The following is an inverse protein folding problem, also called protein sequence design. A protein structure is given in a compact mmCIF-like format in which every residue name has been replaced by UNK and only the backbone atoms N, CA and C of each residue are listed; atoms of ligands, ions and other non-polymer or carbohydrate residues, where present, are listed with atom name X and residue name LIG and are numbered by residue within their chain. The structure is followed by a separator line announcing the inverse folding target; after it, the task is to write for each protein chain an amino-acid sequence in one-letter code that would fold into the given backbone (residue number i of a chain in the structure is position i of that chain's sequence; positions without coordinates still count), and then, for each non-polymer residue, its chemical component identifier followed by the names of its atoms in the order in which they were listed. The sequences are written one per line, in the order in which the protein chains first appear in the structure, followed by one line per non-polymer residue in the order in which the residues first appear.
data_IF_011414885248
#
_entry.id   IF_011414885248
#
_cell.length_a   1.000
_cell.length_b   1.000
_cell.length_c   1.000
_cell.angle_alpha   90.00
_cell.angle_beta   90.00
_cell.angle_gamma   90.00
#
_symmetry.space_group_name_H-M   'P 1'
#
loop_
_entity.id
_entity.type
_entity.pdbx_description
1 polymer ?
#
# COMPACT_ATOMS: atom_id res chain seq x y z
N UNK A 1 4.27 -24.39 -9.61
CA UNK A 1 3.98 -23.84 -7.86
C UNK A 1 5.50 -23.24 -7.70
N UNK A 2 5.91 -22.21 -8.19
CA UNK A 2 7.14 -21.47 -7.95
C UNK A 2 7.06 -19.79 -8.03
N UNK A 3 6.10 -19.17 -7.95
CA UNK A 3 5.83 -17.82 -8.51
C UNK A 3 6.11 -17.13 -7.05
N UNK A 4 5.75 -17.57 -5.67
CA UNK A 4 5.23 -17.07 -4.57
C UNK A 4 6.65 -16.82 -4.31
N UNK A 5 7.75 -17.01 -4.75
CA UNK A 5 9.01 -17.20 -3.43
C UNK A 5 9.67 -15.81 -4.65
N UNK A 6 9.62 -15.31 -5.86
CA UNK A 6 10.08 -13.76 -6.18
C UNK A 6 9.41 -12.37 -5.73
N UNK A 7 8.17 -12.81 -5.45
CA UNK A 7 7.49 -11.47 -5.05
C UNK A 7 7.91 -11.37 -3.72
N UNK A 8 8.39 -11.98 -2.52
CA UNK A 8 9.06 -11.67 -1.19
C UNK A 8 9.92 -10.67 -1.29
N UNK A 9 11.38 -10.80 -1.80
CA UNK A 9 12.14 -9.73 -1.37
C UNK A 9 12.68 -8.92 -1.53
N UNK A 10 11.80 -7.65 -2.54
CA UNK A 10 12.03 -6.25 -2.57
C UNK A 10 10.45 -5.91 -2.54
N UNK A 11 9.16 -5.83 -2.27
CA UNK A 11 8.00 -5.39 -2.42
C UNK A 11 7.65 -5.97 -0.09
N UNK A 12 8.41 -6.96 0.33
CA UNK A 12 8.01 -6.59 1.40
C UNK A 12 8.71 -5.90 2.59
N UNK A 13 9.78 -4.94 2.06
CA UNK A 13 10.09 -3.92 2.76
C UNK A 13 9.12 -2.78 2.99
N UNK A 14 8.49 -2.64 2.44
CA UNK A 14 6.75 -2.07 2.64
C UNK A 14 6.65 -2.21 4.16
N UNK A 15 5.96 -3.57 4.09
CA UNK A 15 5.33 -3.99 5.18
C UNK A 15 6.05 -4.05 6.49
N UNK A 16 7.57 -4.52 6.19
CA UNK A 16 8.92 -4.68 7.31
C UNK A 16 9.14 -3.35 7.59
N UNK A 17 9.16 -2.33 6.73
CA UNK A 17 9.35 -0.75 7.15
C UNK A 17 8.32 -0.52 8.43
N UNK A 18 7.13 -0.68 7.73
CA UNK A 18 5.80 -0.58 8.79
C UNK A 18 5.94 -0.87 9.96
N UNK A 19 6.19 -2.39 10.27
CA UNK A 19 6.50 -3.12 10.98
C UNK A 19 7.31 -2.79 12.22
N UNK A 20 8.38 -2.26 11.49
CA UNK A 20 9.58 -1.71 12.23
C UNK A 20 9.04 -0.09 12.54
N UNK A 21 8.39 0.38 12.07
CA UNK A 21 7.97 2.19 12.41
C UNK A 21 6.65 1.50 13.41
N UNK A 22 5.68 0.56 13.49
CA UNK A 22 4.47 0.28 14.50
C UNK A 22 5.24 0.01 15.78
N UNK A 23 6.54 -1.13 15.44
CA UNK A 23 6.89 -1.91 16.52
C UNK A 23 7.99 -0.62 17.22
N UNK A 24 8.68 0.03 17.01
CA UNK A 24 9.62 1.23 17.37
C UNK A 24 8.26 2.49 17.72
N UNK A 25 7.58 2.40 17.43
CA UNK A 25 6.23 3.49 17.84
C UNK A 25 5.49 2.92 19.55
N UNK A 26 5.14 2.26 19.01
CA UNK A 26 4.84 0.77 20.32
C UNK A 26 5.62 1.07 21.50
N UNK A 27 7.07 0.77 20.91
CA UNK A 27 8.14 0.35 22.32
C UNK A 27 8.40 2.28 22.49
N UNK A 28 7.80 3.11 21.75
CA UNK A 28 8.60 4.75 22.42
C UNK A 28 6.82 5.22 23.51
N UNK A 29 6.01 4.55 23.20
CA UNK A 29 5.10 5.20 24.18
C UNK A 29 5.02 4.36 25.20
N UNK A 30 5.79 3.14 25.63
CA UNK A 30 5.66 2.57 27.03
C UNK A 30 4.65 1.99 27.28
N UNK A 31 4.42 1.48 28.39
CA UNK A 31 3.45 0.99 28.82
C UNK A 31 2.40 1.68 29.51
N UNK A 32 1.38 1.98 28.31
CA UNK A 32 0.50 2.42 28.46
C UNK A 32 -0.87 1.97 29.69
N UNK A 33 -0.50 2.88 30.67
CA UNK A 33 -1.80 2.36 32.10
C UNK A 33 -3.19 2.06 31.75
N UNK A 34 -3.90 1.13 31.80
CA UNK A 34 -5.16 0.93 31.37
C UNK A 34 -6.23 1.70 31.47
N UNK A 35 -6.01 2.97 32.03
CA UNK A 35 -6.97 4.01 32.19
C UNK A 35 -6.87 5.05 31.05
N UNK A 36 -5.42 5.07 30.95
CA UNK A 36 -5.56 5.89 29.42
C UNK A 36 -5.07 6.04 28.08
N UNK A 37 -5.15 4.35 28.32
CA UNK A 37 -5.59 3.57 26.42
C UNK A 37 -7.03 4.12 25.97
N UNK A 38 -8.18 4.40 26.59
CA UNK A 38 -8.90 4.95 25.93
C UNK A 38 -8.89 6.79 25.70
N UNK A 39 -8.11 7.12 26.24
CA UNK A 39 -8.15 8.89 26.25
C UNK A 39 -7.10 9.16 24.78
N UNK A 40 -6.17 8.19 24.80
CA UNK A 40 -5.40 8.26 23.57
C UNK A 40 -6.31 7.49 22.18
N UNK A 41 -6.78 6.29 22.48
CA UNK A 41 -7.61 5.86 21.64
C UNK A 41 -8.61 7.09 21.08
N UNK A 42 -9.39 7.27 22.06
CA UNK A 42 -10.56 8.83 21.15
C UNK A 42 -9.36 9.92 21.31
N UNK A 43 -8.41 10.12 21.36
CA UNK A 43 -7.26 10.85 20.44
C UNK A 43 -7.39 10.63 19.07
N UNK A 44 -6.82 9.59 18.73
CA UNK A 44 -6.45 9.51 17.23
C UNK A 44 -7.74 8.53 16.27
N UNK A 45 -8.63 8.79 16.81
CA UNK A 45 -10.07 8.37 15.83
C UNK A 45 -10.29 9.23 15.24
N UNK A 46 -10.12 10.44 15.22
CA UNK A 46 -10.88 11.71 14.03
C UNK A 46 -9.97 11.66 12.93
N UNK A 47 -7.99 11.66 13.79
CA UNK A 47 -6.96 11.41 12.58
C UNK A 47 -7.11 9.91 11.92
N UNK A 48 -7.08 8.97 12.52
CA UNK A 48 -7.11 7.68 11.85
C UNK A 48 -8.29 7.47 10.64
N UNK A 49 -9.56 7.92 10.67
CA UNK A 49 -10.68 8.46 9.85
C UNK A 49 -10.08 9.41 8.48
N UNK A 50 -9.90 10.30 9.14
CA UNK A 50 -9.50 11.42 7.76
C UNK A 50 -8.54 10.36 6.91
N UNK A 51 -7.33 10.10 7.56
CA UNK A 51 -6.69 8.69 6.80
C UNK A 51 -7.09 8.03 6.28
N UNK A 52 -8.16 7.29 6.82
CA UNK A 52 -8.90 5.80 5.84
C UNK A 52 -9.29 6.47 4.89
N UNK A 53 -10.18 8.27 4.58
CA UNK A 53 -11.08 8.45 4.15
C UNK A 53 -10.19 8.94 2.72
N UNK A 54 -8.74 9.24 2.72
CA UNK A 54 -7.77 9.88 2.02
C UNK A 54 -7.39 8.56 1.31
N UNK A 55 -6.70 7.48 2.44
CA UNK A 55 -6.20 6.15 1.13
C UNK A 55 -7.33 5.71 0.00
N UNK A 56 -8.74 5.89 0.79
CA UNK A 56 -9.84 5.62 -0.38
C UNK A 56 -10.04 6.40 -1.43
N UNK A 57 -9.93 7.46 -1.41
CA UNK A 57 -9.73 8.31 -2.18
C UNK A 57 -8.56 8.33 -3.48
N UNK A 58 -7.97 8.13 -3.06
CA UNK A 58 -6.03 8.02 -3.56
C UNK A 58 -6.34 6.55 -4.15
N UNK A 59 -6.64 5.46 -3.75
CA UNK A 59 -6.95 4.19 -4.28
C UNK A 59 -7.95 4.23 -5.38
N UNK A 60 -9.27 5.02 -5.32
CA UNK A 60 -10.04 5.16 -6.00
C UNK A 60 -9.92 5.86 -7.42
N UNK A 61 -8.84 6.82 -7.15
CA UNK A 61 -8.32 7.94 -8.20
C UNK A 61 -7.17 6.84 -9.15
N UNK A 62 -6.48 5.79 -8.25
CA UNK A 62 -5.19 5.45 -9.28
C UNK A 62 -6.32 4.07 -9.96
N UNK A 63 -7.16 3.82 -9.45
CA UNK A 63 -7.49 2.78 -10.57
C UNK A 63 -8.02 3.23 -11.82
N UNK A 64 -9.25 4.76 -11.47
CA UNK A 64 -9.30 5.19 -12.58
C UNK A 64 -8.73 5.53 -13.15
N UNK A 65 -6.93 6.24 -12.89
CA UNK A 65 -6.13 6.52 -13.86
C UNK A 65 -5.97 5.55 -14.88
N UNK A 66 -5.43 4.39 -14.04
CA UNK A 66 -5.05 2.78 -14.85
C UNK A 66 -6.43 2.36 -15.71
N UNK A 67 -7.53 2.75 -15.36
CA UNK A 67 -8.57 2.43 -16.18
C UNK A 67 -8.41 3.02 -17.68
N UNK A 68 -8.25 4.51 -17.15
CA UNK A 68 -8.41 5.28 -18.39
C UNK A 68 -6.50 5.21 -19.63
N UNK A 69 -5.93 4.68 -18.71
CA UNK A 69 -4.38 4.59 -19.31
C UNK A 69 -4.94 2.99 -20.29
N UNK A 70 -5.59 2.00 -19.71
CA UNK A 70 -5.70 1.10 -20.58
C UNK A 70 -6.22 1.27 -21.47
N UNK A 71 -7.41 2.19 -21.28
CA UNK A 71 -8.65 2.11 -22.26
C UNK A 71 -7.94 3.51 -23.78
N UNK A 72 -6.83 4.24 -23.33
CA UNK A 72 -6.25 4.89 -24.38
C UNK A 72 -5.03 3.91 -25.10
N UNK A 73 -4.29 3.27 -24.43
CA UNK A 73 -3.60 2.03 -24.78
C UNK A 73 -4.70 1.35 -26.00
N UNK A 74 -5.52 0.85 -25.71
CA UNK A 74 -6.29 -0.40 -26.73
C UNK A 74 -6.62 0.50 -27.53
N UNK A 75 -6.92 1.68 -27.86
CA UNK A 75 -6.90 2.22 -28.98
C UNK A 75 -5.77 2.57 -30.30
N UNK A 76 -4.50 2.28 -29.28
CA UNK A 76 -3.21 2.40 -30.05
C UNK A 76 -2.69 1.39 -31.02
N UNK A 77 -2.66 1.25 -31.77
CA UNK A 77 -2.28 0.11 -33.17
C UNK A 77 -0.67 0.00 -32.95
N UNK A 78 0.05 0.17 -31.53
CA UNK A 78 1.24 -0.58 -30.48
C UNK A 78 0.76 -1.45 -29.74
N UNK A 79 1.03 -2.88 -30.31
CA UNK A 79 1.01 -3.84 -29.61
C UNK A 79 2.23 -3.75 -27.67
N UNK A 80 1.58 -3.19 -27.02
CA UNK A 80 2.14 -3.06 -25.61
C UNK A 80 2.96 -4.35 -25.32
N UNK A 81 3.99 -4.48 -25.56
CA UNK A 81 4.39 -6.07 -24.21
C UNK A 81 3.85 -5.97 -23.22
N UNK A 82 3.12 -7.43 -23.31
CA UNK A 82 2.26 -8.36 -22.18
C UNK A 82 3.29 -7.94 -20.66
N UNK A 83 3.86 -7.73 -20.55
CA UNK A 83 4.99 -7.48 -19.18
C UNK A 83 4.20 -5.76 -18.59
N UNK A 84 3.82 -5.06 -19.32
CA UNK A 84 3.13 -3.77 -18.78
C UNK A 84 2.14 -4.29 -18.12
N UNK A 85 1.01 -5.10 -18.76
CA UNK A 85 0.01 -5.12 -18.44
C UNK A 85 -0.09 -5.92 -17.13
N UNK A 86 1.17 -6.39 -17.02
CA UNK A 86 0.99 -7.44 -15.84
C UNK A 86 1.37 -6.75 -14.83
N UNK A 87 2.34 -5.95 -14.60
CA UNK A 87 2.58 -4.63 -13.83
C UNK A 87 1.49 -3.80 -13.40
N UNK A 88 0.65 -3.52 -14.33
CA UNK A 88 -0.53 -2.27 -14.15
C UNK A 88 -1.43 -3.27 -13.26
N UNK A 89 -1.93 -4.70 -13.51
CA UNK A 89 -2.65 -5.43 -13.28
C UNK A 89 -2.49 -5.54 -11.45
N UNK A 90 -0.93 -6.10 -11.09
CA UNK A 90 -0.52 -5.94 -9.93
C UNK A 90 -0.68 -4.24 -8.94
N UNK A 91 -0.16 -3.54 -9.74
CA UNK A 91 -1.08 -2.01 -8.98
C UNK A 91 -2.32 -2.09 -8.80
N UNK A 92 -3.13 -2.27 -9.62
CA UNK A 92 -4.68 -2.38 -9.05
C UNK A 92 -5.13 -3.14 -8.42
N UNK A 93 -4.63 -4.44 -7.80
CA UNK A 93 -5.04 -5.59 -7.28
C UNK A 93 -4.46 -4.61 -5.98
N UNK A 94 -3.23 -4.14 -5.87
CA UNK A 94 -2.72 -3.75 -4.62
C UNK A 94 -3.71 -2.36 -4.33
N UNK A 95 -3.68 -1.45 -5.35
CA UNK A 95 -4.94 -0.42 -4.73
C UNK A 95 -6.44 -1.05 -4.53
N UNK A 96 -6.96 -1.56 -5.05
CA UNK A 96 -8.56 -2.75 -4.66
C UNK A 96 -8.16 -3.16 -3.06
N UNK A 97 -6.85 -3.86 -2.85
CA UNK A 97 -6.63 -4.47 -1.66
C UNK A 97 -6.40 -3.04 -0.24
N UNK A 98 -5.86 -1.69 -0.69
CA UNK A 98 -5.62 -0.46 -0.03
C UNK A 98 -6.99 -0.19 0.64
N UNK A 99 -7.75 -0.07 -0.90
CA UNK A 99 -9.28 0.29 -0.69
C UNK A 99 -10.30 -0.30 0.07
N UNK A 100 -9.69 -1.44 0.38
CA UNK A 100 -10.99 -2.06 1.25
C UNK A 100 -10.43 -2.71 2.51
N UNK A 101 -9.06 -2.49 2.66
CA UNK A 101 -8.35 -2.53 3.85
C UNK A 101 -8.51 -1.36 4.74
N UNK A 102 -8.90 -0.13 3.94
CA UNK A 102 -9.01 1.35 4.79
C UNK A 102 -10.70 1.29 4.87
N UNK A 103 -11.83 0.73 3.94
CA UNK A 103 -12.97 0.18 4.49
C UNK A 103 -12.83 -0.38 6.00
N UNK A 104 -12.18 -1.15 5.88
CA UNK A 104 -12.50 -2.12 7.49
C UNK A 104 -12.21 -1.68 8.29
N UNK A 105 -11.29 -1.15 8.01
CA UNK A 105 -10.58 -0.20 9.26
C UNK A 105 -11.86 1.03 9.57
N UNK A 106 -11.87 1.30 8.90
CA UNK A 106 -12.87 2.61 9.03
C UNK A 106 -14.17 1.79 9.84
N UNK A 107 -14.93 1.33 9.31
CA UNK A 107 -15.73 0.63 10.05
C UNK A 107 -15.59 -0.29 11.67
N UNK A 108 -14.44 -0.50 11.59
CA UNK A 108 -13.64 -0.86 12.51
C UNK A 108 -13.51 0.28 13.45
N UNK A 109 -13.16 1.65 13.14
CA UNK A 109 -13.51 2.71 14.28
C UNK A 109 -14.44 4.00 14.37
N UNK A 110 -15.59 3.05 13.25
CA UNK A 110 -16.87 4.17 13.61
C UNK A 110 -18.12 3.56 14.69
N UNK A 111 -17.44 2.19 14.92
CA UNK A 111 -18.41 2.14 16.24
C UNK A 111 -18.55 2.74 17.29
N UNK A 112 -19.88 3.42 18.19
CA UNK A 112 -19.50 4.07 18.91
C UNK A 112 -18.75 3.58 20.12
N UNK A 113 -17.40 3.93 20.85
CA UNK A 113 -16.78 3.01 21.80
C UNK A 113 -17.09 3.87 23.21
N UNK A 114 -18.05 5.41 22.97
CA UNK A 114 -18.21 5.94 23.81
C UNK A 114 -19.12 5.68 25.00
N UNK A 115 -19.99 4.56 24.54
CA UNK A 115 -21.51 3.40 25.64
C UNK A 115 -20.67 2.33 26.00
N UNK A 116 -19.48 2.31 25.85
CA UNK A 116 -18.76 0.52 26.07
C UNK A 116 -18.56 0.72 28.15
N UNK A 117 -19.16 0.05 28.64
CA UNK A 117 -19.09 0.13 29.98
C UNK A 117 -17.66 -0.08 30.41
N UNK A 118 -16.61 0.11 31.38
CA UNK A 118 -15.78 -0.27 32.35
C UNK A 118 -15.18 -1.91 32.14
N UNK A 119 -16.09 -2.48 31.91
CA UNK A 119 -15.84 -4.11 31.67
C UNK A 119 -14.85 -3.94 30.55
N UNK A 120 -14.76 -3.51 29.88
CA UNK A 120 -14.09 -3.71 28.37
C UNK A 120 -12.64 -3.15 28.10
N UNK A 121 -11.94 -2.24 29.75
CA UNK A 121 -10.46 -1.67 29.47
C UNK A 121 -9.79 -2.54 28.58
N UNK A 122 -9.43 -3.69 28.91
CA UNK A 122 -8.29 -4.45 28.17
C UNK A 122 -8.43 -4.79 26.80
N UNK A 123 -9.93 -4.69 26.33
CA UNK A 123 -10.68 -4.39 25.21
C UNK A 123 -9.85 -3.31 24.15
N UNK A 124 -10.34 -2.60 25.01
CA UNK A 124 -9.65 -0.98 24.79
C UNK A 124 -8.18 -0.77 24.46
N UNK A 125 -7.01 -1.43 25.36
CA UNK A 125 -6.05 -1.71 24.89
C UNK A 125 -5.71 -2.61 23.62
N UNK A 126 -6.27 -3.45 23.57
CA UNK A 126 -6.07 -4.09 22.51
C UNK A 126 -6.15 -3.76 21.31
N UNK A 127 -7.33 -2.74 20.93
CA UNK A 127 -8.36 -1.93 20.07
C UNK A 127 -7.02 -0.75 19.75
N UNK A 128 -6.39 -0.24 20.51
CA UNK A 128 -5.46 0.64 20.33
C UNK A 128 -4.35 0.15 19.59
N UNK A 129 -4.03 -1.03 19.97
CA UNK A 129 -2.78 -1.23 19.65
C UNK A 129 -2.72 -1.68 17.87
N UNK A 130 -4.04 -2.35 18.08
CA UNK A 130 -4.42 -3.20 17.04
C UNK A 130 -4.65 -1.78 15.53
N UNK A 131 -6.12 -1.19 15.82
CA UNK A 131 -5.63 0.47 15.11
C UNK A 131 -4.47 1.07 14.84
N UNK A 132 -3.53 1.15 15.37
CA UNK A 132 -2.03 1.50 15.56
C UNK A 132 -1.26 0.79 14.73
N UNK A 133 -0.97 -0.57 14.56
CA UNK A 133 -0.44 -1.48 13.65
C UNK A 133 -0.78 -1.48 12.19
N UNK A 134 -2.57 -1.21 12.46
CA UNK A 134 -3.12 -1.44 11.16
C UNK A 134 -3.06 0.12 10.21
N UNK A 135 -2.88 1.52 10.52
CA UNK A 135 -2.85 2.57 10.56
C UNK A 135 -1.76 2.34 9.80
N UNK A 136 -0.58 1.80 10.12
CA UNK A 136 1.06 1.40 10.14
C UNK A 136 0.66 0.85 8.68
N UNK A 137 0.28 -0.27 8.41
CA UNK A 137 0.17 -1.17 7.54
C UNK A 137 -0.61 -0.71 6.29
N UNK A 138 -1.63 0.04 6.54
CA UNK A 138 -2.07 0.98 5.36
C UNK A 138 -1.39 2.08 4.85
N UNK A 139 -0.65 2.50 5.60
CA UNK A 139 0.51 3.65 5.49
C UNK A 139 1.57 3.39 4.54
N UNK A 140 1.78 2.50 5.24
CA UNK A 140 3.47 1.08 4.02
C UNK A 140 2.59 1.05 2.82
N UNK A 141 1.73 0.52 2.92
CA UNK A 141 0.81 -0.22 1.51
C UNK A 141 0.97 1.05 0.47
N UNK A 142 0.10 2.25 1.27
CA UNK A 142 -0.09 3.27 0.10
C UNK A 142 1.70 3.49 -0.63
N UNK A 143 2.60 3.86 0.58
CA UNK A 143 3.73 4.48 -0.09
C UNK A 143 4.11 3.52 -1.26
N UNK A 144 4.29 1.74 -0.81
CA UNK A 144 4.47 0.90 -2.24
C UNK A 144 3.76 0.50 -3.31
N UNK A 145 2.35 1.26 -3.57
CA UNK A 145 1.31 1.69 -4.61
C UNK A 145 1.90 2.73 -5.12
N UNK A 146 2.27 3.50 -4.42
CA UNK A 146 2.76 5.12 -5.10
C UNK A 146 4.21 5.37 -5.85
N UNK A 147 5.08 4.65 -5.46
CA UNK A 147 6.52 4.01 -5.92
C UNK A 147 5.86 3.16 -7.18
N UNK A 148 5.08 1.85 -6.89
CA UNK A 148 5.26 0.93 -8.26
C UNK A 148 4.35 1.73 -9.41
N UNK A 149 3.44 3.13 -8.93
CA UNK A 149 2.66 3.79 -10.20
C UNK A 149 4.04 4.62 -10.61
N UNK A 150 4.85 5.61 -10.13
CA UNK A 150 5.79 6.30 -10.36
C UNK A 150 6.21 5.32 -11.61
N UNK A 151 6.94 3.93 -11.06
CA UNK A 151 8.13 2.89 -11.93
C UNK A 151 7.29 3.02 -13.25
N UNK A 152 5.54 2.63 -13.42
CA UNK A 152 5.12 2.75 -14.23
C UNK A 152 4.36 3.47 -15.62
N UNK A 153 4.65 4.78 -14.81
CA UNK A 153 4.85 6.49 -15.61
C UNK A 153 5.99 6.40 -16.27
N UNK A 154 6.83 5.81 -15.74
CA UNK A 154 8.05 6.49 -15.86
C UNK A 154 8.50 5.47 -16.99
N UNK A 155 8.22 3.95 -17.27
CA UNK A 155 8.07 2.97 -18.28
C UNK A 155 7.43 3.41 -19.42
N UNK A 156 6.19 4.32 -19.13
CA UNK A 156 5.42 4.74 -20.31
C UNK A 156 6.33 5.97 -21.18
N UNK A 157 6.33 6.79 -19.75
CA UNK A 157 7.19 7.96 -20.59
C UNK A 157 8.43 7.67 -21.86
N UNK A 158 9.60 6.78 -20.95
CA UNK A 158 10.49 6.18 -22.12
C UNK A 158 10.41 5.70 -23.18
N UNK A 159 9.33 4.88 -23.14
CA UNK A 159 7.96 3.92 -24.67
C UNK A 159 7.53 4.95 -25.69
N UNK A 160 7.29 6.31 -24.91
CA UNK A 160 6.67 7.49 -25.86
C UNK A 160 7.87 7.84 -26.38
N UNK A 161 8.88 8.81 -25.53
CA UNK A 161 10.19 9.15 -26.25
C UNK A 161 11.33 8.10 -26.27
N UNK A 162 11.68 7.54 -27.27
CA UNK A 162 12.82 6.80 -27.63
C UNK A 162 13.88 7.60 -27.82
N UNK A 163 13.84 9.30 -28.12
CA UNK A 163 15.23 10.04 -28.40
C UNK A 163 16.29 10.88 -27.17
N UNK A 164 15.21 10.64 -26.09
CA UNK A 164 15.78 10.87 -24.64
C UNK A 164 17.12 9.59 -24.32
N UNK A 165 18.14 9.63 -25.13
CA UNK A 165 18.87 8.79 -24.63
C UNK A 165 20.02 9.89 -24.16
N UNK A 166 19.73 9.77 -22.44
CA UNK A 166 20.59 10.29 -21.65
C UNK A 166 20.47 9.28 -20.42
N UNK A 167 21.18 7.68 -21.11
CA UNK A 167 21.18 7.02 -19.85
C UNK A 167 22.35 6.85 -18.80
N UNK A 168 21.16 6.91 -17.50
CA UNK A 168 21.70 6.95 -16.18
C UNK A 168 20.63 6.73 -15.34
N UNK A 169 19.53 6.14 -15.90
CA UNK A 169 18.04 6.04 -14.89
C UNK A 169 17.45 4.62 -15.15
N UNK A 170 18.22 3.71 -16.13
CA UNK A 170 17.33 2.52 -16.34
C UNK A 170 18.71 1.31 -16.13
N UNK A 171 19.41 0.61 -15.13
CA UNK A 171 20.26 -0.04 -14.63
C UNK A 171 19.78 -0.44 -13.50
N UNK A 172 18.61 -1.59 -12.75
CA UNK A 172 19.08 -2.94 -12.82
C UNK A 172 17.85 -3.55 -13.40
N UNK A 173 17.58 -4.38 -14.65
CA UNK A 173 17.15 -5.69 -14.82
C UNK A 173 18.37 -6.70 -14.93
N UNK A 174 18.50 -7.39 -13.77
CA UNK A 174 19.29 -8.65 -14.10
C UNK A 174 18.66 -9.51 -15.40
N UNK A 175 20.22 -10.17 -16.10
CA UNK A 175 19.89 -10.63 -17.56
C UNK A 175 19.20 -11.74 -16.70
N UNK A 176 18.38 -12.20 -18.31
CA UNK A 176 18.26 -13.38 -18.67
C UNK A 176 19.06 -14.44 -18.64
N UNK A 177 19.09 -15.41 -17.69
CA UNK A 177 19.61 -16.82 -17.95
C UNK A 177 19.22 -17.40 -19.15
N UNK A 178 19.63 -17.10 -20.48
CA UNK A 178 19.22 -18.04 -21.74
C UNK A 178 20.17 -19.17 -21.48
N UNK A 179 19.97 -19.85 -20.73
CA UNK A 179 20.30 -21.78 -21.47
C UNK A 179 20.11 -22.65 -21.79
N UNK A 180 20.11 -22.49 -22.87
CA UNK A 180 19.75 -23.69 -23.82
C UNK A 180 20.54 -24.33 -25.03
N UNK A 181 21.51 -25.02 -24.83
CA UNK A 181 22.34 -25.50 -26.18
C UNK A 181 23.80 -25.94 -26.02
N UNK A 182 23.98 -26.90 -25.09
CA UNK A 182 24.59 -28.26 -25.86
C UNK A 182 24.59 -29.62 -25.14
#
# INVERSE_FOLDING_TARGET
MNILKWFKQREAWGGVVAAAIAFLGSWSVGYVSDGKAMDLLKGMLPSTRFMCASVMTATSTILALILTLISFTAQSDKHLKSRYFTRVKQIALLACTGFIAAIILLLIISLPIEEASEKLYPFFRFLYYFVLVYSALLGGLLVTIILKLYRAAAAVIVLIDPDADDTDLLVDEEPEDSGDGE
#
